data_IF_358093932971
#
_entry.id   IF_358093932971
#
_cell.length_a   1.000
_cell.length_b   1.000
_cell.length_c   1.000
_cell.angle_alpha   90.00
_cell.angle_beta   90.00
_cell.angle_gamma   90.00
#
_symmetry.space_group_name_H-M   'P 1'
#
loop_
_entity.id
_entity.type
_entity.pdbx_description
1 polymer ?
#
# COMPACT_ATOMS: atom_id res chain seq x y z
N UNK A 1 -0.82 17.62 2.21
CA UNK A 1 0.77 17.38 0.70
C UNK A 1 1.16 16.05 1.14
N UNK A 2 2.04 15.76 2.39
CA UNK A 2 2.30 14.22 2.90
C UNK A 2 1.57 13.28 2.50
N UNK A 3 0.43 13.36 2.82
CA UNK A 3 -0.60 11.71 2.14
C UNK A 3 -0.47 11.93 0.71
N UNK A 4 -0.48 12.48 -0.26
CA UNK A 4 -0.49 12.52 -1.64
C UNK A 4 0.46 12.19 -2.08
N UNK A 5 2.09 12.58 -1.62
CA UNK A 5 3.45 12.27 -1.60
C UNK A 5 3.24 10.66 -1.48
N UNK A 6 3.51 10.30 -0.47
CA UNK A 6 3.33 8.90 -0.02
C UNK A 6 2.14 7.73 -0.84
N UNK A 7 1.34 8.31 -1.42
CA UNK A 7 0.28 7.40 -2.17
C UNK A 7 0.67 7.67 -3.42
N UNK A 8 1.50 8.33 -4.08
CA UNK A 8 2.34 8.52 -5.25
C UNK A 8 3.64 7.40 -5.31
N UNK A 9 4.06 7.85 -3.77
CA UNK A 9 5.44 6.57 -3.94
C UNK A 9 5.11 5.10 -3.83
N UNK A 10 4.21 5.06 -3.41
CA UNK A 10 3.03 3.39 -3.20
C UNK A 10 3.05 2.89 -4.30
N UNK A 11 2.71 3.86 -5.16
CA UNK A 11 2.20 3.42 -6.79
C UNK A 11 3.53 3.24 -7.83
N UNK A 12 4.13 4.55 -7.71
CA UNK A 12 5.12 4.07 -8.32
C UNK A 12 6.68 3.45 -8.03
N UNK A 13 6.96 2.78 -6.77
CA UNK A 13 7.41 2.05 -6.46
C UNK A 13 7.12 0.32 -6.83
N UNK A 14 5.29 0.39 -6.84
CA UNK A 14 5.03 -1.18 -6.84
C UNK A 14 5.05 -0.80 -8.50
N UNK A 15 4.72 0.01 -9.40
CA UNK A 15 5.11 -0.11 -10.86
C UNK A 15 7.07 -0.46 -11.22
N UNK A 16 7.46 0.16 -10.23
CA UNK A 16 8.53 0.08 -10.87
C UNK A 16 9.30 -1.27 -10.51
N UNK A 17 8.33 -1.83 -9.18
CA UNK A 17 9.47 -3.33 -9.21
C UNK A 17 8.61 -4.02 -9.94
N UNK A 18 7.39 -4.07 -10.04
CA UNK A 18 6.83 -5.08 -10.80
C UNK A 18 7.30 -4.87 -12.81
N UNK A 19 7.69 -4.07 -13.04
CA UNK A 19 7.81 -3.53 -14.37
C UNK A 19 9.70 -4.39 -14.67
N UNK A 20 10.34 -4.33 -13.54
CA UNK A 20 11.64 -4.72 -13.05
C UNK A 20 11.69 -6.13 -13.15
N UNK A 21 10.24 -6.88 -13.22
CA UNK A 21 10.35 -8.33 -13.18
C UNK A 21 10.53 -9.45 -14.58
N UNK A 22 10.02 -7.91 -15.47
CA UNK A 22 10.41 -8.74 -16.95
C UNK A 22 12.00 -8.57 -17.32
N UNK A 23 13.10 -8.37 -16.37
CA UNK A 23 14.48 -8.30 -16.77
C UNK A 23 14.59 -9.94 -16.09
N UNK A 24 13.86 -10.36 -15.40
CA UNK A 24 14.28 -11.91 -14.77
C UNK A 24 15.15 -11.87 -13.86
N UNK A 25 15.23 -10.66 -12.94
CA UNK A 25 16.48 -10.95 -11.79
C UNK A 25 15.95 -12.40 -10.71
N UNK A 26 17.15 -12.70 -9.78
CA UNK A 26 17.18 -13.53 -9.19
C UNK A 26 16.71 -13.34 -8.13
N UNK A 27 15.28 -13.64 -7.41
CA UNK A 27 15.40 -13.95 -6.03
C UNK A 27 16.07 -14.22 -5.07
N UNK A 28 16.17 -15.42 -5.09
CA UNK A 28 16.20 -15.95 -3.88
C UNK A 28 18.09 -16.25 -3.44
N UNK A 29 18.54 -15.81 -4.71
CA UNK A 29 20.16 -15.80 -4.74
C UNK A 29 20.43 -14.58 -5.38
N UNK A 30 20.48 -13.34 -4.78
CA UNK A 30 21.40 -11.67 -5.29
C UNK A 30 22.72 -11.72 -5.49
N UNK A 31 22.75 -11.70 -6.49
CA UNK A 31 23.94 -11.94 -6.72
C UNK A 31 24.66 -10.39 -8.11
N UNK A 32 23.40 -9.81 -8.29
CA UNK A 32 23.54 -8.76 -9.41
C UNK A 32 23.34 -7.40 -8.46
N UNK A 33 23.65 -6.05 -8.64
CA UNK A 33 22.80 -5.16 -8.48
C UNK A 33 21.29 -4.86 -8.61
N UNK A 34 21.12 -5.94 -9.71
CA UNK A 34 19.00 -5.94 -10.12
C UNK A 34 18.47 -7.06 -9.19
N UNK A 35 19.22 -7.76 -8.97
CA UNK A 35 19.00 -9.06 -7.75
C UNK A 35 18.52 -8.01 -6.57
N UNK A 36 19.73 -7.42 -6.24
CA UNK A 36 19.22 -6.55 -5.09
C UNK A 36 18.27 -5.82 -4.66
N UNK A 37 18.27 -5.19 -5.93
CA UNK A 37 17.52 -4.02 -6.46
C UNK A 37 15.44 -4.09 -6.26
N UNK A 38 15.65 -5.98 -6.41
CA UNK A 38 14.32 -6.37 -6.99
C UNK A 38 14.12 -6.85 -5.05
N UNK A 39 15.06 -7.70 -4.45
CA UNK A 39 14.66 -7.75 -2.71
C UNK A 39 14.33 -6.59 -2.02
N UNK A 40 15.19 -5.09 -2.56
CA UNK A 40 15.10 -4.31 -1.60
C UNK A 40 13.78 -3.50 -2.05
N UNK A 41 13.57 -2.91 -3.24
CA UNK A 41 12.06 -2.22 -3.88
C UNK A 41 11.03 -3.30 -3.35
N UNK A 42 10.83 -4.74 -3.45
CA UNK A 42 9.94 -5.34 -3.13
C UNK A 42 9.65 -4.87 -1.53
N UNK A 43 10.49 -5.05 -0.22
CA UNK A 43 10.28 -5.27 1.06
C UNK A 43 9.94 -3.38 0.61
N UNK A 44 10.41 -2.84 0.27
CA UNK A 44 10.01 -1.28 0.41
C UNK A 44 8.70 -0.54 -0.13
N UNK A 45 8.21 -1.36 -1.09
CA UNK A 45 6.60 -1.09 -1.58
C UNK A 45 6.14 -1.75 -1.25
N UNK A 46 6.34 -3.10 -0.01
CA UNK A 46 5.73 -3.90 1.15
C UNK A 46 5.03 -2.48 2.12
N UNK A 47 6.39 -2.11 2.57
CA UNK A 47 6.45 -1.12 4.21
C UNK A 47 5.61 0.27 3.76
N UNK A 48 6.20 0.51 2.25
CA UNK A 48 5.10 1.91 1.83
C UNK A 48 3.56 1.42 1.64
N UNK A 49 3.50 0.15 1.29
CA UNK A 49 1.54 -0.24 1.56
C UNK A 49 1.07 -0.30 3.39
N UNK A 50 2.14 -0.97 4.16
CA UNK A 50 1.78 -0.76 5.47
C UNK A 50 1.71 0.75 5.81
N UNK A 51 2.62 2.04 5.57
CA UNK A 51 2.36 3.64 6.05
C UNK A 51 0.98 3.74 5.50
N UNK A 52 0.61 3.21 4.25
CA UNK A 52 -0.11 3.78 3.50
C UNK A 52 -1.82 3.62 3.26
N UNK A 53 -1.90 2.29 3.47
CA UNK A 53 -3.77 1.65 4.05
C UNK A 53 -3.98 1.97 4.62
N UNK A 54 -3.33 2.73 6.61
CA UNK A 54 -4.20 3.63 7.34
C UNK A 54 -4.35 4.98 7.29
N UNK A 55 -3.59 5.16 6.37
CA UNK A 55 -3.65 6.63 5.75
C UNK A 55 -5.09 6.90 4.58
N UNK A 56 -5.08 6.13 4.04
CA UNK A 56 -6.51 5.62 2.96
C UNK A 56 -7.69 5.23 4.05
N UNK A 57 -7.51 5.00 5.10
CA UNK A 57 -9.03 4.89 5.61
C UNK A 57 -9.25 6.19 6.33
N UNK A 58 -7.94 7.26 7.00
CA UNK A 58 -8.49 8.75 7.37
C UNK A 58 -9.11 9.16 6.15
N UNK A 59 -8.65 9.14 4.70
CA UNK A 59 -9.84 9.67 3.67
C UNK A 59 -10.89 9.32 3.78
N UNK A 60 -11.64 8.00 4.24
CA UNK A 60 -12.74 7.59 4.52
C UNK A 60 -13.16 8.35 5.65
N UNK A 61 -12.85 8.66 6.52
CA UNK A 61 -13.43 9.01 7.82
C UNK A 61 -13.71 8.34 8.89
N UNK A 62 -13.19 6.91 8.95
CA UNK A 62 -14.37 5.60 9.10
C UNK A 62 -13.56 5.19 10.42
N UNK A 63 -13.48 5.18 11.28
CA UNK A 63 -13.18 4.56 12.65
C UNK A 63 -13.33 2.71 12.25
N UNK A 64 -13.97 2.23 11.39
CA UNK A 64 -14.31 0.94 11.39
C UNK A 64 -13.18 0.60 10.19
N UNK A 65 -13.18 1.35 9.01
CA UNK A 65 -12.27 1.07 7.98
C UNK A 65 -10.94 1.80 8.38
N UNK A 66 -10.67 2.41 9.62
CA UNK A 66 -9.45 2.66 10.15
C UNK A 66 -8.74 1.51 10.71
N UNK A 67 -9.60 0.84 11.57
CA UNK A 67 -9.20 -0.43 12.25
C UNK A 67 -9.12 -1.64 11.42
N UNK A 68 -9.80 -1.68 10.23
CA UNK A 68 -9.68 -3.03 9.37
C UNK A 68 -8.20 -2.98 8.71
N UNK A 69 -8.08 -1.56 8.22
CA UNK A 69 -6.79 -1.36 7.50
C UNK A 69 -5.61 -1.44 8.29
N UNK A 70 -5.45 -1.82 9.74
CA UNK A 70 -4.16 -2.24 10.28
C UNK A 70 -3.92 -3.47 10.22
N UNK A 71 -4.79 -4.20 9.73
CA UNK A 71 -4.40 -6.19 9.70
C UNK A 71 -3.55 -6.10 8.85
N UNK A 72 -4.33 -5.54 7.37
CA UNK A 72 -3.24 -5.91 6.33
C UNK A 72 -1.86 -4.83 5.52
N UNK A 73 -2.33 -3.80 7.17
CA UNK A 73 -1.04 -2.83 7.43
C UNK A 73 0.15 -3.77 8.03
N UNK A 74 -0.06 -4.28 8.85
CA UNK A 74 0.60 -5.24 9.64
C UNK A 74 0.89 -6.62 8.92
N UNK A 75 0.43 -7.17 8.11
CA UNK A 75 0.45 -8.16 7.30
C UNK A 75 2.19 -7.86 6.33
N UNK A 76 1.66 -6.41 5.61
CA UNK A 76 2.19 -6.08 5.02
C UNK A 76 3.86 -5.37 5.67
N UNK A 77 3.78 -4.94 6.65
CA UNK A 77 4.75 -5.06 7.01
C UNK A 77 5.63 -6.12 7.45
N UNK A 78 5.39 -7.31 8.11
CA UNK A 78 5.84 -8.28 8.41
C UNK A 78 6.41 -9.01 7.19
N UNK A 79 5.34 -9.08 5.94
CA UNK A 79 5.58 -9.72 4.61
C UNK A 79 7.34 -8.82 3.94
N UNK A 80 6.91 -7.31 4.35
CA UNK A 80 8.72 -6.59 3.92
C UNK A 80 9.50 -7.19 4.54
N UNK A 81 9.59 -6.96 5.90
CA UNK A 81 10.47 -7.79 6.95
C UNK A 81 10.90 -9.18 6.21
N UNK A 82 10.23 -9.77 6.13
CA UNK A 82 9.91 -10.92 6.02
C UNK A 82 10.86 -11.38 4.88
N UNK A 83 11.08 -11.21 4.22
CA UNK A 83 11.23 -11.06 2.69
C UNK A 83 12.76 -10.11 2.42
N UNK A 84 12.78 -9.58 3.13
CA UNK A 84 14.29 -8.65 3.48
C UNK A 84 14.96 -9.82 4.41
N UNK A 85 14.38 -9.98 5.29
CA UNK A 85 15.78 -11.26 6.49
C UNK A 85 16.05 -12.76 5.30
N UNK A 86 14.66 -12.82 4.85
CA UNK A 86 14.69 -14.38 4.11
C UNK A 86 15.77 -13.87 2.91
N UNK A 87 16.05 -13.31 1.77
CA UNK A 87 16.15 -13.18 0.74
C UNK A 87 17.64 -12.32 0.75
N UNK A 88 17.63 -11.06 1.76
CA UNK A 88 18.93 -10.68 2.15
C UNK A 88 20.08 -11.48 3.00
N UNK A 89 19.32 -11.97 4.25
CA UNK A 89 20.16 -12.04 5.09
C UNK A 89 20.26 -14.22 5.25
N UNK A 90 19.45 -14.58 4.00
CA UNK A 90 19.80 -15.93 3.81
C UNK A 90 18.80 -16.63 5.37
N UNK A 91 18.11 -15.91 5.69
CA UNK A 91 17.12 -16.78 7.03
C UNK A 91 15.82 -17.45 6.75
N UNK A 92 15.95 -18.93 6.30
CA UNK A 92 15.06 -19.33 5.58
C UNK A 92 13.70 -19.74 6.49
N UNK A 93 13.65 -19.60 7.46
CA UNK A 93 12.32 -19.68 8.51
C UNK A 93 11.60 -18.06 8.24
N UNK A 94 12.06 -17.23 7.28
CA UNK A 94 11.42 -16.14 7.53
C UNK A 94 10.40 -16.20 6.27
N UNK A 95 10.75 -16.93 5.64
CA UNK A 95 9.76 -17.28 3.92
C UNK A 95 8.18 -17.78 5.07
N UNK A 96 8.26 -19.10 6.37
CA UNK A 96 7.10 -18.44 6.41
C UNK A 96 6.20 -17.37 6.80
N UNK A 97 7.04 -16.42 7.71
CA UNK A 97 6.28 -15.01 8.31
C UNK A 97 5.93 -14.41 6.87
N UNK A 98 6.82 -14.55 5.86
CA UNK A 98 6.13 -13.91 4.58
C UNK A 98 5.22 -14.54 3.86
N UNK A 99 5.14 -15.70 3.53
CA UNK A 99 3.57 -16.32 3.14
C UNK A 99 2.65 -15.82 4.40
N UNK A 100 2.49 -16.40 5.42
CA UNK A 100 1.84 -15.64 6.07
C UNK A 100 0.95 -14.25 6.21
N UNK A 101 1.92 -13.17 6.19
CA UNK A 101 2.40 -11.82 6.14
C UNK A 101 1.01 -11.75 4.35
N UNK A 102 1.95 -11.94 3.66
CA UNK A 102 0.99 -11.77 2.13
C UNK A 102 0.13 -12.33 2.43
N UNK A 103 -0.47 -13.69 2.48
CA UNK A 103 -2.00 -14.24 2.52
C UNK A 103 -2.87 -12.98 3.62
N UNK A 104 -2.43 -12.52 4.96
CA UNK A 104 -2.93 -11.75 5.76
C UNK A 104 -3.54 -10.50 4.97
N UNK A 105 -2.38 -10.01 4.39
CA UNK A 105 -2.95 -8.62 3.64
C UNK A 105 -4.02 -9.03 2.85
N UNK A 106 -3.66 -9.80 1.76
CA UNK A 106 -4.38 -10.26 0.62
C UNK A 106 -6.09 -10.42 0.62
N UNK A 107 -6.07 -11.25 1.82
CA UNK A 107 -7.29 -11.13 2.63
C UNK A 107 -8.27 -10.12 3.01
N UNK A 108 -7.16 -9.61 4.28
CA UNK A 108 -7.99 -8.22 4.55
C UNK A 108 -8.01 -7.25 3.72
N UNK A 109 -7.11 -6.84 2.70
CA UNK A 109 -7.82 -6.08 1.34
C UNK A 109 -9.21 -6.60 0.88
N UNK A 110 -9.32 -7.59 0.88
CA UNK A 110 -10.95 -7.60 -0.01
C UNK A 110 -11.77 -7.14 1.22
N UNK A 111 -11.60 -7.25 2.14
CA UNK A 111 -12.65 -6.69 3.47
C UNK A 111 -12.72 -5.23 3.64
N UNK A 112 -10.90 -4.60 3.34
CA UNK A 112 -11.37 -3.48 2.90
C UNK A 112 -11.67 -2.87 2.20
N UNK A 113 -11.77 -3.49 0.38
CA UNK A 113 -12.71 -2.81 -0.49
C UNK A 113 -13.96 -2.92 0.21
N UNK A 114 -14.39 -4.23 0.96
CA UNK A 114 -16.03 -3.65 0.80
C UNK A 114 -16.42 -2.96 2.31
N UNK A 115 -15.43 -2.57 3.00
CA UNK A 115 -15.61 -1.18 4.27
C UNK A 115 -15.55 -0.24 2.94
N UNK A 116 -14.73 0.26 2.86
CA UNK A 116 -14.68 1.13 2.16
C UNK A 116 -15.87 1.44 1.02
N UNK A 117 -16.38 0.52 -0.20
CA UNK A 117 -17.86 0.57 -0.53
C UNK A 117 -18.45 0.30 -0.04
N UNK A 118 -18.97 0.15 1.32
CA UNK A 118 -20.35 0.28 2.02
C UNK A 118 -20.39 1.27 3.01
N UNK A 119 -19.34 1.91 3.23
CA UNK A 119 -19.30 3.05 4.43
C UNK A 119 -18.74 5.07 3.48
N UNK A 120 -17.93 4.20 2.16
CA UNK A 120 -17.89 5.64 1.15
C UNK A 120 -18.97 6.06 0.79
N UNK A 121 -19.23 7.69 1.08
CA UNK A 121 -20.72 8.37 0.15
C UNK A 121 -19.82 9.02 -0.93
N UNK A 122 -20.92 9.35 -1.95
CA UNK A 122 -20.22 9.75 -3.15
C UNK A 122 -18.94 9.36 -3.78
N UNK A 123 -18.19 10.38 -4.41
CA UNK A 123 -16.61 10.12 -4.87
C UNK A 123 -15.60 9.49 -3.54
N UNK A 124 -16.29 9.36 -2.52
CA UNK A 124 -15.40 8.87 -1.65
C UNK A 124 -15.11 7.14 -1.65
N UNK A 125 -16.59 6.28 -2.18
CA UNK A 125 -17.14 5.21 -2.43
C UNK A 125 -15.69 4.51 -3.79
N UNK A 126 -15.34 5.03 -4.53
CA UNK A 126 -14.39 5.15 -5.71
C UNK A 126 -12.69 4.88 -5.03
N UNK A 127 -12.63 5.45 -3.28
CA UNK A 127 -11.72 4.66 -2.82
C UNK A 127 -11.62 3.63 -2.57
N UNK A 128 -12.97 2.12 -2.82
CA UNK A 128 -12.67 0.69 -2.54
C UNK A 128 -11.48 0.24 -4.14
N UNK A 129 -11.78 1.13 -5.09
CA UNK A 129 -11.00 0.57 -6.39
C UNK A 129 -9.20 0.64 -5.70
N UNK A 130 -9.12 1.10 -4.76
CA UNK A 130 -7.26 1.30 -3.84
C UNK A 130 -6.97 0.17 -3.65
N UNK A 131 -7.60 -0.65 -2.65
CA UNK A 131 -7.55 -2.38 -1.61
C UNK A 131 -7.70 -2.96 -3.18
N UNK A 132 -8.83 -3.28 -3.88
CA UNK A 132 -8.95 -4.38 -5.03
C UNK A 132 -7.95 -3.73 -6.24
N UNK A 133 -7.46 -2.63 -6.46
CA UNK A 133 -6.66 -2.53 -7.55
C UNK A 133 -5.43 -2.82 -7.11
N UNK A 134 -5.00 -2.97 -5.83
CA UNK A 134 -3.60 -3.54 -4.98
C UNK A 134 -3.67 -4.97 -5.27
N UNK A 135 -4.74 -5.46 -4.36
CA UNK A 135 -4.95 -6.81 -4.29
C UNK A 135 -4.65 -7.57 -6.16
N UNK A 136 -5.65 -7.16 -6.69
CA UNK A 136 -5.15 -7.46 -8.64
C UNK A 136 -3.79 -7.49 -8.92
N UNK A 137 -3.11 -6.07 -8.38
CA UNK A 137 -1.75 -5.75 -8.94
C UNK A 137 -0.89 -6.94 -8.07
N UNK A 138 -0.96 -7.30 -6.87
CA UNK A 138 -0.14 -7.99 -5.87
C UNK A 138 -0.15 -9.62 -7.18
N UNK A 139 -1.25 -10.00 -7.02
CA UNK A 139 -1.54 -11.20 -7.85
C UNK A 139 -0.77 -11.30 -9.00
N UNK A 140 -0.85 -10.21 -9.62
CA UNK A 140 -0.28 -9.86 -11.18
C UNK A 140 0.90 -9.31 -10.98
N UNK A 141 1.51 -9.17 -9.77
CA UNK A 141 3.32 -8.63 -9.99
C UNK A 141 3.94 -8.65 -11.18
N UNK A 142 4.09 -10.44 -10.87
CA UNK A 142 5.43 -10.97 -11.92
C UNK A 142 4.73 -11.02 -13.17
N UNK A 143 4.20 -9.93 -13.66
CA UNK A 143 3.06 -9.64 -15.07
C UNK A 143 2.55 -8.27 -15.17
N UNK A 144 3.33 -7.34 -14.50
CA UNK A 144 2.95 -5.85 -14.47
C UNK A 144 1.31 -5.34 -13.69
N UNK A 145 1.22 -6.08 -12.97
CA UNK A 145 0.12 -5.76 -11.96
C UNK A 145 0.63 -4.36 -11.25
N UNK A 146 1.81 -3.65 -11.12
CA UNK A 146 2.37 -2.60 -10.37
C UNK A 146 1.72 -1.58 -11.29
N UNK A 147 1.52 -1.56 -12.62
CA UNK A 147 0.71 -0.22 -13.21
C UNK A 147 -0.93 -0.19 -12.56
N UNK A 148 -1.10 -1.15 -12.32
CA UNK A 148 -2.65 -1.01 -11.98
C UNK A 148 -3.25 -0.69 -10.59
N UNK A 149 -1.94 -0.63 -9.84
CA UNK A 149 -1.33 -0.21 -8.22
C UNK A 149 -0.78 1.10 -8.33
N UNK A 150 -0.32 1.60 -9.73
CA UNK A 150 0.37 3.12 -9.90
C UNK A 150 -1.24 3.55 -10.05
N UNK A 151 -1.48 3.80 -10.85
CA UNK A 151 -3.58 4.01 -11.20
C UNK A 151 -4.06 4.17 -10.27
N UNK A 152 -3.99 3.34 -9.59
CA UNK A 152 -5.75 3.65 -8.21
C UNK A 152 -4.60 4.64 -7.17
N UNK A 153 -2.88 4.63 -7.03
CA UNK A 153 -2.80 4.99 -6.29
C UNK A 153 -2.56 6.65 -6.11
N UNK A 154 -2.34 6.56 -7.72
CA UNK A 154 -2.59 8.06 -7.79
C UNK A 154 -3.98 8.87 -8.21
N UNK A 155 -5.16 8.12 -8.58
CA UNK A 155 -6.39 8.48 -8.18
C UNK A 155 -6.59 9.05 -6.79
N UNK A 156 -5.84 7.90 -5.71
CA UNK A 156 -5.96 8.41 -4.21
C UNK A 156 -5.31 9.58 -3.91
N UNK A 157 -4.36 9.68 -4.49
CA UNK A 157 -3.23 11.42 -4.09
C UNK A 157 -4.24 12.28 -4.66
N UNK A 158 -4.92 12.35 -6.05
CA UNK A 158 -5.18 13.41 -6.53
C UNK A 158 -6.43 13.76 -5.63
N UNK A 159 -7.27 12.80 -4.76
CA UNK A 159 -8.87 13.03 -4.07
C UNK A 159 -7.56 13.25 -2.67
N UNK A 160 -7.07 13.24 -2.30
CA UNK A 160 -5.93 13.40 -0.81
C UNK A 160 -5.40 15.43 -0.96
N UNK A 161 -5.46 15.25 -2.34
CA UNK A 161 -5.20 16.86 -2.46
C UNK A 161 -6.19 17.97 -2.78
N UNK A 162 -7.07 17.15 -2.89
CA UNK A 162 -8.88 17.90 -3.26
C UNK A 162 -9.42 18.03 -1.85
N UNK A 163 -9.02 17.75 -0.58
CA UNK A 163 -9.67 18.45 0.66
C UNK A 163 -9.44 19.53 1.01
N UNK A 164 -10.36 20.34 1.32
CA UNK A 164 -9.64 21.68 1.85
C UNK A 164 -9.41 21.72 3.48
N UNK A 165 -7.86 22.22 3.54
CA UNK A 165 -7.45 22.32 5.15
C UNK A 165 -8.60 22.22 5.98
N UNK A 166 -8.78 21.72 6.96
CA UNK A 166 -9.27 22.48 8.14
C UNK A 166 -8.93 23.77 8.34
N UNK A 167 -10.15 24.72 8.15
CA UNK A 167 -10.44 26.04 8.04
C UNK A 167 -9.95 26.33 9.99
N UNK A 168 -9.06 26.71 10.39
CA UNK A 168 -8.78 26.77 11.99
C UNK A 168 -9.50 27.82 12.53
N UNK A 169 -10.20 27.53 13.23
CA UNK A 169 -11.78 28.02 14.03
C UNK A 169 -11.39 29.79 14.01
N UNK A 170 -12.46 30.28 12.87
CA UNK A 170 -12.40 31.83 13.34
C UNK A 170 -12.56 31.81 14.87
N UNK A 171 -11.49 32.36 14.96
CA UNK A 171 -11.36 32.80 16.09
C UNK A 171 -11.99 34.39 16.00
N UNK A 172 -12.99 34.59 16.03
CA UNK A 172 -14.09 35.49 16.67
C UNK A 172 -14.02 35.45 18.17
N UNK A 173 -13.18 36.48 18.98
CA UNK A 173 -13.73 37.39 20.01
C UNK A 173 -15.05 37.62 19.91
N UNK A 174 -15.50 37.14 20.94
CA UNK A 174 -17.08 37.60 21.76
C UNK A 174 -16.58 39.69 21.90
N UNK A 175 -16.71 40.42 21.00
CA UNK A 175 -16.76 41.83 21.95
C UNK A 175 -17.57 41.98 22.96
N UNK A 176 -17.22 42.38 23.73
CA UNK A 176 -18.37 42.88 24.74
C UNK A 176 -19.45 44.44 24.15
#
# INVERSE_FOLDING_TARGET
>A
MTRAALFTFVGVVWCVRSLQSFADPEYQNPVSASDWFAVLSFSAALFALALALPLLAKLLGSQAGFRVSLVPAVGAALSGLSNLLEDALQMGFAFWFFVVGTALTMVVLIAFTVVIAVVGCGRRRLLAAVPAATLIGLLLVESGGGVLILAAWLAAAAMALGRPAPTAAQTAPAAP
#
